data_IF_184799499640
#
_entry.id   IF_184799499640
#
_cell.length_a   1.000
_cell.length_b   1.000
_cell.length_c   1.000
_cell.angle_alpha   90.00
_cell.angle_beta   90.00
_cell.angle_gamma   90.00
#
_symmetry.space_group_name_H-M   'P 1'
#
loop_
_entity.id
_entity.type
_entity.pdbx_description
1 polymer ?
#
# COMPACT_ATOMS: atom_id res chain seq x y z
N UNK A 1 10.57 -7.41 10.69
CA UNK A 1 9.47 -7.59 9.70
C UNK A 1 10.92 -7.70 8.45
N UNK A 2 10.42 -8.88 7.60
CA UNK A 2 11.46 -8.98 6.63
C UNK A 2 10.61 -9.09 5.15
N UNK A 3 11.25 -8.34 4.01
CA UNK A 3 10.37 -8.54 2.91
C UNK A 3 11.35 -8.60 1.69
N UNK A 4 11.09 -9.34 1.03
CA UNK A 4 11.97 -9.95 -0.35
C UNK A 4 10.74 -8.96 -1.74
N UNK A 5 11.31 -8.45 -2.06
CA UNK A 5 11.13 -7.83 -3.13
C UNK A 5 11.41 -8.73 -4.79
N UNK A 6 10.72 -9.25 -5.19
CA UNK A 6 11.25 -9.93 -6.47
C UNK A 6 10.71 -9.36 -7.75
N UNK A 7 10.00 -8.22 -8.15
CA UNK A 7 9.38 -7.32 -9.13
C UNK A 7 9.62 -5.83 -8.56
N UNK A 8 10.63 -5.33 -9.29
CA UNK A 8 10.72 -3.65 -9.43
C UNK A 8 9.98 -2.82 -10.19
N UNK A 9 8.54 -3.22 -10.82
CA UNK A 9 7.69 -2.52 -11.65
C UNK A 9 6.87 -1.61 -11.16
N UNK A 10 7.03 -0.57 -11.32
CA UNK A 10 6.19 0.73 -10.88
C UNK A 10 4.77 0.21 -11.47
N UNK A 11 3.60 0.21 -10.32
CA UNK A 11 2.25 0.31 -11.07
C UNK A 11 1.39 1.27 -10.12
N UNK A 12 0.05 1.73 -11.30
CA UNK A 12 -0.73 2.65 -10.41
C UNK A 12 -1.40 1.76 -9.10
N UNK A 13 -1.26 2.30 -8.11
CA UNK A 13 -2.21 1.62 -6.73
C UNK A 13 -3.24 1.39 -7.10
N UNK A 14 -4.18 2.04 -7.79
CA UNK A 14 -5.74 1.55 -8.56
C UNK A 14 -5.82 0.31 -9.29
N UNK A 15 -4.89 -0.41 -9.64
CA UNK A 15 -4.75 -1.64 -10.25
C UNK A 15 -4.06 -2.47 -9.27
N UNK A 16 -3.75 -2.29 -8.02
CA UNK A 16 -3.13 -3.29 -7.13
C UNK A 16 -4.35 -4.28 -6.43
N UNK A 17 -4.37 -5.29 -5.78
CA UNK A 17 -5.67 -5.82 -5.23
C UNK A 17 -5.20 -5.32 -4.01
N UNK A 18 -6.63 -5.33 -3.29
CA UNK A 18 -6.66 -5.23 -1.91
C UNK A 18 -6.03 -6.37 -1.14
N UNK A 19 -5.08 -6.46 -0.24
CA UNK A 19 -4.25 -7.01 0.59
C UNK A 19 -2.62 -7.25 0.20
N UNK A 20 -2.80 -6.52 -0.91
CA UNK A 20 -1.55 -6.25 -2.05
C UNK A 20 -0.34 -5.49 -0.69
N UNK A 21 0.69 -6.21 -0.52
CA UNK A 21 1.50 -5.11 0.35
C UNK A 21 2.61 -4.50 -0.51
N UNK A 22 3.08 -3.15 -0.56
CA UNK A 22 3.62 -2.37 -1.48
C UNK A 22 4.34 -1.48 -1.17
N UNK A 23 5.74 -0.84 -1.64
CA UNK A 23 6.43 -0.12 -1.58
C UNK A 23 6.08 1.37 -2.12
N UNK A 24 6.06 2.78 -1.01
CA UNK A 24 5.61 4.05 -1.49
C UNK A 24 7.29 4.01 -2.37
N UNK A 25 7.78 4.88 -3.60
CA UNK A 25 8.87 5.24 -4.03
C UNK A 25 9.51 6.04 -4.03
N UNK A 26 8.51 7.19 -3.15
CA UNK A 26 9.49 8.58 -2.28
C UNK A 26 9.72 8.45 -1.27
N UNK A 27 9.49 7.10 -0.39
CA UNK A 27 10.43 7.28 0.80
C UNK A 27 10.79 6.03 0.84
N UNK A 28 12.57 5.80 1.44
CA UNK A 28 12.93 4.47 1.62
C UNK A 28 12.25 3.88 3.01
N UNK A 29 12.27 2.44 2.92
CA UNK A 29 11.47 1.38 3.82
C UNK A 29 9.77 1.61 4.08
N UNK A 30 9.57 2.57 3.69
CA UNK A 30 8.00 2.46 3.87
C UNK A 30 6.86 0.99 2.97
N UNK A 31 6.68 0.35 3.97
CA UNK A 31 5.82 -0.66 3.33
C UNK A 31 4.65 -0.28 3.73
N UNK A 32 3.32 -1.04 2.94
CA UNK A 32 1.74 -0.43 3.20
C UNK A 32 1.39 -2.09 2.85
N UNK A 33 0.36 -2.05 2.97
CA UNK A 33 -1.10 -2.96 2.45
C UNK A 33 -2.06 -1.96 2.46
N UNK A 34 -2.76 -2.70 1.46
CA UNK A 34 -4.28 -1.94 0.24
C UNK A 34 -4.63 -2.28 0.79
N UNK A 35 -5.47 -1.78 1.68
CA UNK A 35 -7.00 -2.15 2.07
C UNK A 35 -8.37 -1.93 1.43
N UNK A 36 -9.57 -2.65 1.55
CA UNK A 36 -10.70 -1.57 1.22
C UNK A 36 -10.55 -0.23 1.40
N UNK A 37 -11.18 0.86 0.41
CA UNK A 37 -11.59 2.25 1.16
C UNK A 37 -12.43 2.44 1.47
N UNK A 38 -12.54 3.39 2.50
CA UNK A 38 -13.40 3.82 3.66
C UNK A 38 -13.68 5.43 2.87
N UNK A 39 -14.63 5.31 2.87
CA UNK A 39 -15.42 6.95 1.97
C UNK A 39 -16.05 7.87 3.48
N UNK A 40 -15.76 8.80 3.00
CA UNK A 40 -16.80 9.71 4.69
C UNK A 40 -18.20 9.90 3.82
N UNK A 41 -18.98 9.68 4.41
CA UNK A 41 -20.47 9.72 3.99
C UNK A 41 -20.85 11.16 4.35
N UNK A 42 -20.47 11.86 4.46
CA UNK A 42 -20.82 13.48 4.49
C UNK A 42 -20.29 14.12 2.85
N UNK A 43 -19.18 13.96 3.00
CA UNK A 43 -18.05 14.53 2.13
C UNK A 43 -17.85 13.90 0.77
N UNK A 44 -18.05 12.29 0.94
CA UNK A 44 -17.67 11.44 -0.32
C UNK A 44 -16.30 11.39 -0.63
N UNK A 45 -15.69 11.67 0.43
CA UNK A 45 -14.19 11.91 0.00
C UNK A 45 -13.53 10.68 0.62
N UNK A 46 -12.16 9.69 0.05
CA UNK A 46 -12.14 8.66 0.56
C UNK A 46 -11.11 9.01 1.69
N UNK A 47 -11.19 8.62 2.79
CA UNK A 47 -10.89 8.42 3.98
C UNK A 47 -9.28 7.77 4.48
N UNK A 48 -9.47 6.59 3.83
CA UNK A 48 -7.92 6.02 4.09
C UNK A 48 -8.13 4.76 3.06
N UNK A 49 -6.88 3.81 2.34
CA UNK A 49 -7.34 2.69 1.49
C UNK A 49 -6.35 2.07 1.49
N UNK A 50 -5.22 2.16 2.78
CA UNK A 50 -4.15 1.58 2.90
C UNK A 50 -3.61 1.36 4.22
N UNK A 51 -3.02 0.53 4.93
CA UNK A 51 -2.20 0.22 6.56
C UNK A 51 -0.79 0.92 6.26
N UNK A 52 -0.14 1.34 6.40
CA UNK A 52 1.27 1.62 6.71
C UNK A 52 1.66 0.53 7.94
N UNK A 53 2.66 -0.15 7.31
CA UNK A 53 3.01 -1.26 8.31
C UNK A 53 3.96 -1.08 9.43
N UNK A 54 4.57 0.11 9.20
CA UNK A 54 5.61 0.55 10.23
C UNK A 54 5.23 0.66 11.78
N UNK A 55 4.35 1.72 11.49
CA UNK A 55 3.64 2.38 12.26
C UNK A 55 2.24 2.17 12.72
N UNK A 56 1.52 0.93 11.73
CA UNK A 56 0.06 0.85 11.57
C UNK A 56 -0.72 2.43 11.92
N UNK A 57 -0.06 3.20 11.33
CA UNK A 57 -1.40 4.44 10.79
C UNK A 57 -1.92 4.00 9.50
N UNK A 58 -3.59 4.46 9.46
CA UNK A 58 -4.15 4.34 7.95
C UNK A 58 -3.60 5.76 7.20
N UNK A 59 -3.56 5.20 5.80
CA UNK A 59 -2.72 6.21 4.82
C UNK A 59 -4.02 6.20 3.60
N UNK A 60 -4.02 7.40 2.69
CA UNK A 60 -4.76 7.05 1.77
C UNK A 60 -3.59 7.35 0.28
N UNK A 61 -3.63 6.75 -0.72
CA UNK A 61 -2.90 6.94 -1.96
C UNK A 61 -3.90 7.19 -3.10
N UNK A 62 -3.57 8.07 -3.87
CA UNK A 62 -4.63 8.00 -5.22
C UNK A 62 -4.24 6.98 -6.00
N UNK A 63 -5.20 6.91 -6.88
CA UNK A 63 -5.69 5.55 -7.64
C UNK A 63 -4.48 5.55 -8.88
N UNK A 64 -3.88 6.67 -9.06
CA UNK A 64 -3.02 6.91 -10.61
C UNK A 64 -1.48 7.11 -9.66
N UNK A 65 -1.23 7.06 -8.65
CA UNK A 65 0.14 7.04 -8.12
C UNK A 65 0.67 5.52 -7.87
N UNK A 66 2.11 5.97 -8.35
CA UNK A 66 3.01 4.78 -9.15
C UNK A 66 3.29 4.02 -7.36
N UNK A 67 2.89 2.73 -7.24
CA UNK A 67 3.72 2.19 -6.67
C UNK A 67 4.60 1.21 -6.66
N UNK A 68 5.55 0.67 -5.61
CA UNK A 68 6.43 -1.11 -6.41
C UNK A 68 5.18 -1.75 -5.51
N UNK A 69 4.42 -2.98 -6.02
CA UNK A 69 3.73 -4.01 -5.61
C UNK A 69 4.64 -5.06 -5.07
N UNK A 70 4.50 -5.63 -4.38
CA UNK A 70 4.88 -6.87 -3.65
C UNK A 70 4.58 -8.19 -3.80
N UNK A 71 4.36 -8.99 -5.14
CA UNK A 71 3.59 -9.89 -5.10
C UNK A 71 3.87 -11.59 -4.91
N UNK A 72 5.06 -11.05 -4.68
CA UNK A 72 5.85 -13.12 -3.83
C UNK A 72 6.71 -12.32 -2.87
N UNK A 73 6.15 -11.56 -2.18
CA UNK A 73 6.61 -11.03 -0.80
C UNK A 73 6.75 -12.09 0.45
N UNK A 74 7.63 -12.34 0.89
CA UNK A 74 7.70 -12.73 2.08
C UNK A 74 7.27 -12.44 3.31
N UNK A 75 6.57 -11.98 4.42
CA UNK A 75 6.28 -11.24 4.80
C UNK A 75 6.80 -12.28 6.41
N UNK A 76 7.97 -12.04 6.99
CA UNK A 76 8.15 -12.62 8.02
C UNK A 76 8.08 -11.24 9.30
N UNK A 77 6.80 -11.71 10.39
CA UNK A 77 6.70 -10.91 11.48
C UNK A 77 7.54 -11.55 12.70
N UNK A 78 8.40 -11.32 13.08
CA UNK A 78 9.08 -11.69 14.65
C UNK A 78 8.06 -11.42 15.79
#
# INVERSE_FOLDING_TARGET
MKITISNNKLVPFGEIADGTVFKDPATEDSYYIKTASVVNIDSGEEEWNCLHLDNYTYDCFGLKYLVYPIYNAELIIP
#
